data_IF_756061909673
#
_entry.id   IF_756061909673
#
_cell.length_a   1.000
_cell.length_b   1.000
_cell.length_c   1.000
_cell.angle_alpha   90.00
_cell.angle_beta   90.00
_cell.angle_gamma   90.00
#
_symmetry.space_group_name_H-M   'P 1'
#
loop_
_entity.id
_entity.type
_entity.pdbx_description
1 polymer ?
#
# COMPACT_ATOMS: atom_id res chain seq x y z
N UNK A 1 -2.16 3.50 3.56
CA UNK A 1 -1.72 3.55 2.57
C UNK A 1 -0.47 4.12 2.94
N UNK A 2 1.01 3.98 2.69
CA UNK A 2 2.22 4.96 2.62
C UNK A 2 2.82 5.81 1.44
N UNK A 3 3.37 6.83 1.76
CA UNK A 3 3.79 7.35 0.69
C UNK A 3 4.98 7.03 0.84
N UNK A 4 6.38 6.78 -0.24
CA UNK A 4 7.36 6.35 -0.75
C UNK A 4 7.70 7.80 -1.04
N UNK A 5 9.18 7.99 -0.26
CA UNK A 5 9.87 9.14 -0.95
C UNK A 5 11.44 9.30 -0.42
N UNK A 6 11.93 9.21 -1.64
CA UNK A 6 13.41 9.27 -1.30
C UNK A 6 13.70 10.38 -0.24
N UNK A 7 15.04 9.88 0.02
CA UNK A 7 15.77 10.11 1.32
C UNK A 7 16.10 12.13 1.58
N UNK A 8 16.05 12.33 0.24
CA UNK A 8 16.46 13.83 -0.29
C UNK A 8 14.82 14.30 0.50
N UNK A 9 14.04 13.87 -0.04
CA UNK A 9 12.62 14.68 0.48
C UNK A 9 12.22 15.37 1.73
N UNK A 10 11.87 16.88 1.68
CA UNK A 10 12.24 17.46 2.87
C UNK A 10 10.91 17.23 3.69
N UNK A 11 11.01 16.21 4.43
CA UNK A 11 9.73 15.73 5.13
C UNK A 11 9.20 16.90 6.30
N UNK A 12 10.46 17.15 7.17
CA UNK A 12 10.93 18.43 8.09
C UNK A 12 10.09 17.56 9.80
N UNK A 13 10.32 16.46 9.67
CA UNK A 13 9.98 15.95 10.67
C UNK A 13 8.38 15.89 10.53
N UNK A 14 7.90 15.76 9.30
CA UNK A 14 6.21 15.29 9.50
C UNK A 14 6.27 13.37 9.82
N UNK A 15 5.01 13.20 10.51
CA UNK A 15 4.64 11.77 10.47
C UNK A 15 3.65 11.33 9.62
N UNK A 16 3.01 12.29 8.86
CA UNK A 16 2.17 11.85 8.23
C UNK A 16 2.56 12.70 6.22
N UNK A 17 1.95 12.33 5.45
CA UNK A 17 2.12 12.99 4.46
C UNK A 17 0.74 13.08 3.79
N UNK A 18 0.17 14.49 3.46
CA UNK A 18 -1.15 14.77 2.66
C UNK A 18 -1.02 13.99 1.54
N UNK A 19 -1.93 13.80 0.87
CA UNK A 19 -2.32 12.90 -0.63
C UNK A 19 -2.47 14.08 -1.17
N UNK A 20 -2.88 15.52 -0.91
CA UNK A 20 -2.60 16.73 -2.01
C UNK A 20 -1.34 17.02 -2.29
N UNK A 21 -0.05 16.73 -1.33
CA UNK A 21 1.02 16.69 -2.33
C UNK A 21 1.72 15.89 -3.25
N UNK A 22 1.12 14.73 -3.32
CA UNK A 22 1.23 14.11 -4.76
C UNK A 22 1.11 14.73 -5.81
N UNK A 23 0.14 16.26 -5.94
CA UNK A 23 -0.64 17.02 -7.55
C UNK A 23 0.92 17.18 -8.04
N UNK A 24 0.97 16.92 -9.25
CA UNK A 24 2.07 17.51 -10.18
C UNK A 24 3.09 17.03 -9.73
N UNK A 25 3.43 15.42 -9.32
CA UNK A 25 4.96 14.99 -8.90
C UNK A 25 4.79 13.96 -9.90
N UNK A 26 5.69 13.66 -10.70
CA UNK A 26 6.31 12.48 -10.53
C UNK A 26 6.14 11.38 -9.92
N UNK A 27 5.26 10.54 -10.30
CA UNK A 27 4.33 9.16 -9.63
C UNK A 27 5.05 8.33 -10.51
N UNK A 28 5.58 6.92 -9.38
CA UNK A 28 6.01 5.98 -9.98
C UNK A 28 4.97 5.07 -9.76
N UNK A 29 3.82 4.54 -10.58
CA UNK A 29 3.19 3.21 -10.47
C UNK A 29 3.71 2.02 -10.69
N UNK A 30 3.49 1.13 -9.93
CA UNK A 30 3.70 -0.29 -10.33
C UNK A 30 2.45 -0.63 -11.27
N UNK A 31 2.94 -1.78 -12.32
CA UNK A 31 2.25 -2.37 -13.29
C UNK A 31 1.32 -3.46 -12.72
N UNK A 32 0.00 -2.89 -13.00
CA UNK A 32 -1.02 -4.12 -12.15
C UNK A 32 -1.90 -3.30 -11.71
N UNK A 33 -3.08 -4.39 -11.76
CA UNK A 33 -4.84 -3.59 -11.11
C UNK A 33 -4.79 -3.75 -10.17
N UNK A 34 -3.67 -3.70 -8.96
CA UNK A 34 -3.24 -3.06 -7.51
C UNK A 34 -3.58 -1.84 -7.29
N UNK A 35 -3.47 -0.62 -7.99
CA UNK A 35 -3.29 0.78 -8.31
C UNK A 35 -5.01 1.03 -8.03
N UNK A 36 -6.08 0.64 -7.93
CA UNK A 36 -7.65 1.06 -7.72
C UNK A 36 -7.65 1.49 -6.46
N UNK A 37 -6.96 1.24 -5.33
CA UNK A 37 -6.88 2.08 -4.20
C UNK A 37 -6.32 3.41 -3.95
N UNK A 38 -4.98 3.29 -4.83
CA UNK A 38 -4.45 4.82 -5.30
C UNK A 38 -5.24 5.66 -6.09
N UNK A 39 -5.82 5.24 -6.97
CA UNK A 39 -6.96 5.85 -7.69
C UNK A 39 -8.15 6.51 -7.03
N UNK A 40 -8.63 5.57 -6.72
CA UNK A 40 -9.84 5.78 -5.36
C UNK A 40 -9.34 6.98 -4.38
N UNK A 41 -8.26 7.23 -3.78
CA UNK A 41 -7.30 8.20 -2.86
C UNK A 41 -7.26 9.39 -3.50
N UNK A 42 -6.70 9.42 -4.77
CA UNK A 42 -6.21 10.26 -5.72
C UNK A 42 -7.96 11.00 -6.09
N UNK A 43 -8.81 10.28 -6.51
CA UNK A 43 -9.90 10.64 -7.00
C UNK A 43 -10.99 11.26 -5.69
N UNK A 44 -10.90 10.86 -4.64
CA UNK A 44 -11.60 11.20 -3.64
C UNK A 44 -11.20 12.79 -3.22
N UNK A 45 -9.81 12.93 -3.13
CA UNK A 45 -9.29 14.15 -2.69
C UNK A 45 -8.52 15.26 -4.42
N UNK A 46 -9.24 15.17 -5.01
CA UNK A 46 -8.84 15.68 -6.53
C UNK A 46 -7.62 16.22 -6.93
N UNK A 47 -6.50 14.74 -6.19
CA UNK A 47 -5.14 14.77 -6.94
C UNK A 47 -4.87 14.42 -8.38
N UNK A 48 -4.11 14.97 -8.89
CA UNK A 48 -3.49 14.74 -9.88
C UNK A 48 -2.07 14.32 -10.16
N UNK A 49 -1.56 13.39 -9.78
CA UNK A 49 -0.05 13.20 -10.17
C UNK A 49 0.27 12.75 -11.15
N UNK A 50 1.78 13.53 -12.03
CA UNK A 50 2.08 13.06 -12.98
C UNK A 50 2.22 11.22 -13.05
N UNK A 51 1.40 10.55 -13.48
CA UNK A 51 1.70 9.43 -13.33
C UNK A 51 2.55 8.63 -14.43
N UNK A 52 3.21 7.70 -14.01
CA UNK A 52 4.40 6.94 -15.09
C UNK A 52 3.98 5.56 -14.53
N UNK A 53 3.01 4.80 -15.28
CA UNK A 53 3.41 3.60 -15.11
C UNK A 53 4.90 2.77 -15.50
N UNK A 54 5.17 1.85 -14.63
CA UNK A 54 6.29 1.25 -14.91
C UNK A 54 5.87 -0.17 -14.42
N UNK A 55 6.70 -1.34 -15.83
CA UNK A 55 6.34 -2.73 -15.73
C UNK A 55 7.54 -3.40 -15.31
N UNK A 56 7.73 -2.80 -13.61
CA UNK A 56 8.34 -3.57 -12.54
C UNK A 56 7.44 -4.25 -11.53
N UNK A 57 8.59 -4.91 -10.56
CA UNK A 57 8.15 -4.86 -9.13
C UNK A 57 7.95 -3.85 -8.49
N UNK A 58 7.24 -4.57 -6.79
CA UNK A 58 7.53 -3.14 -6.08
C UNK A 58 8.64 -2.79 -5.05
N UNK A 59 9.38 -3.78 -5.07
CA UNK A 59 10.96 -3.64 -4.50
C UNK A 59 11.54 -3.04 -5.65
N UNK A 60 11.65 -2.65 -7.33
CA UNK A 60 12.01 -2.42 -7.93
C UNK A 60 11.63 -0.83 -7.76
N UNK A 61 10.38 -0.57 -7.67
CA UNK A 61 9.84 0.59 -7.60
C UNK A 61 10.33 1.45 -6.25
N UNK A 62 10.69 1.24 -5.08
CA UNK A 62 11.49 1.20 -4.03
C UNK A 62 12.41 2.19 -4.14
N UNK A 63 13.37 0.83 -4.93
CA UNK A 63 14.23 1.34 -5.33
C UNK A 63 14.41 2.85 -6.56
N UNK A 64 13.54 2.82 -7.34
CA UNK A 64 13.55 3.84 -8.61
C UNK A 64 13.11 4.86 -7.51
N UNK A 65 12.43 4.71 -6.65
CA UNK A 65 12.09 6.41 -5.65
C UNK A 65 12.98 6.60 -4.92
N UNK A 66 14.43 5.55 -4.38
CA UNK A 66 15.69 5.76 -3.61
C UNK A 66 16.64 6.82 -4.26
N UNK A 67 16.50 6.71 -6.15
CA UNK A 67 17.46 7.38 -6.45
C UNK A 67 16.32 8.24 -7.25
N UNK A 68 15.59 8.67 -6.56
CA UNK A 68 15.02 10.12 -6.75
C UNK A 68 14.48 10.44 -8.61
N UNK A 69 13.76 9.37 -8.83
CA UNK A 69 13.11 9.33 -10.31
C UNK A 69 11.93 9.37 -10.03
N UNK A 70 11.00 9.67 -9.18
CA UNK A 70 9.94 10.00 -8.55
C UNK A 70 9.45 9.64 -6.95
N UNK A 71 7.97 9.56 -7.01
CA UNK A 71 7.50 9.30 -5.53
C UNK A 71 6.52 8.01 -5.61
N UNK A 72 6.17 7.34 -4.68
CA UNK A 72 5.23 6.27 -5.09
C UNK A 72 4.10 5.89 -3.70
N UNK A 73 3.35 5.55 -3.92
CA UNK A 73 2.11 4.91 -2.50
C UNK A 73 2.18 3.61 -2.82
N UNK A 74 2.49 3.10 -1.58
CA UNK A 74 1.95 1.42 -1.42
C UNK A 74 1.10 1.25 -0.27
N UNK A 75 1.23 -0.13 -0.14
CA UNK A 75 0.34 -0.58 1.01
C UNK A 75 1.69 -1.10 2.13
N UNK A 76 1.19 -1.41 3.75
CA UNK A 76 2.52 -1.57 4.59
C UNK A 76 2.90 -2.87 4.21
N UNK A 77 2.30 -3.91 3.70
CA UNK A 77 2.36 -5.31 3.40
C UNK A 77 3.56 -5.16 2.11
N UNK A 78 3.57 -4.32 0.98
CA UNK A 78 4.59 -4.22 0.15
C UNK A 78 5.91 -3.57 0.02
N UNK A 79 5.83 -2.75 1.59
CA UNK A 79 6.86 -1.75 1.94
C UNK A 79 7.46 -2.85 3.06
N UNK A 80 7.49 -4.40 3.60
CA UNK A 80 8.24 -4.91 3.96
C UNK A 80 9.74 -5.52 3.71
N UNK A 81 10.19 -4.65 3.92
CA UNK A 81 12.22 -5.50 3.65
C UNK A 81 12.96 -3.83 3.21
N UNK A 82 13.16 -4.26 2.38
CA UNK A 82 14.27 -3.01 1.70
C UNK A 82 13.60 -1.46 1.51
N UNK A 83 13.73 -0.53 2.63
CA UNK A 83 13.40 0.52 2.84
C UNK A 83 14.46 1.77 3.05
N UNK A 84 16.09 1.22 3.34
CA UNK A 84 16.66 1.70 3.92
C UNK A 84 17.12 3.25 3.21
N UNK A 85 16.50 3.33 1.73
CA UNK A 85 16.85 4.35 0.58
C UNK A 85 15.85 4.95 1.12
N UNK A 86 14.45 4.93 1.50
CA UNK A 86 13.35 5.53 1.08
C UNK A 86 12.90 6.13 2.44
N UNK A 87 12.20 7.46 2.56
CA UNK A 87 10.89 7.28 3.94
C UNK A 87 9.61 6.55 3.34
N UNK A 88 8.99 5.91 4.45
CA UNK A 88 7.82 4.84 4.51
C UNK A 88 6.77 6.11 5.31
N UNK A 89 6.16 6.44 4.93
CA UNK A 89 5.16 7.99 5.47
C UNK A 89 3.60 7.63 5.40
N UNK A 90 3.10 7.28 6.50
CA UNK A 90 1.90 7.02 6.39
C UNK A 90 0.93 8.12 5.85
N UNK A 91 -0.03 8.28 4.46
CA UNK A 91 -0.90 9.48 4.11
C UNK A 91 -2.05 9.75 4.40
N UNK A 92 -2.20 10.88 4.81
CA UNK A 92 -3.17 11.62 5.10
C UNK A 92 -4.04 12.36 4.25
N UNK A 93 -5.19 12.15 4.52
CA UNK A 93 -6.11 11.18 5.04
C UNK A 93 -6.29 9.67 4.55
N UNK A 94 -5.95 8.97 6.08
CA UNK A 94 -5.89 7.79 6.11
C UNK A 94 -6.40 6.90 5.32
N UNK A 95 -6.13 5.78 4.61
CA UNK A 95 -6.10 4.96 3.15
C UNK A 95 -5.60 3.84 3.57
N UNK A 96 -6.80 2.88 3.27
CA UNK A 96 -6.86 1.76 3.90
C UNK A 96 -6.85 0.97 2.76
N UNK A 97 -5.61 -0.24 2.69
CA UNK A 97 -6.49 -1.55 1.59
C UNK A 97 -6.95 -2.45 2.38
N UNK A 98 -8.30 -2.90 2.07
CA UNK A 98 -9.11 -4.04 2.89
C UNK A 98 -8.60 -5.57 1.91
N UNK A 99 -8.15 -6.43 2.56
CA UNK A 99 -7.90 -7.57 1.36
C UNK A 99 -8.39 -9.11 2.39
N UNK A 100 -8.96 -9.18 1.28
CA UNK A 100 -10.43 -10.44 1.65
C UNK A 100 -10.29 -12.18 1.07
N UNK A 101 -10.49 -12.98 1.89
CA UNK A 101 -10.86 -13.88 0.80
C UNK A 101 -12.14 -14.38 0.38
N UNK A 102 -12.24 -14.21 -1.05
CA UNK A 102 -13.46 -14.34 -1.67
C UNK A 102 -13.48 -16.38 -1.64
N UNK A 103 -14.56 -17.00 -1.74
CA UNK A 103 -15.36 -18.36 -1.84
C UNK A 103 -16.43 -17.97 -2.59
N UNK A 104 -16.44 -19.26 -3.45
CA UNK A 104 -17.88 -19.44 -3.95
C UNK A 104 -18.52 -19.74 -3.17
N UNK A 105 -19.92 -19.81 -3.02
CA UNK A 105 -21.20 -20.31 -2.55
C UNK A 105 -20.75 -22.01 -2.21
N UNK A 106 -21.01 -21.81 -1.10
CA UNK A 106 -21.61 -23.80 -0.52
C UNK A 106 -19.50 -24.16 -0.67
N UNK A 107 -18.68 -23.30 -0.82
CA UNK A 107 -17.55 -24.12 -0.85
C UNK A 107 -16.91 -24.20 0.85
N UNK A 108 -17.72 -23.58 1.42
CA UNK A 108 -17.53 -23.67 3.29
C UNK A 108 -17.66 -24.91 3.49
N UNK A 109 -18.65 -25.96 3.05
CA UNK A 109 -19.31 -27.23 3.27
C UNK A 109 -17.77 -28.39 3.03
N UNK A 110 -16.67 -27.81 2.38
CA UNK A 110 -15.65 -28.82 2.05
C UNK A 110 -14.63 -28.69 3.35
N UNK A 111 -14.52 -29.54 3.73
CA UNK A 111 -13.41 -29.67 4.86
C UNK A 111 -11.83 -29.07 4.91
N UNK A 112 -11.38 -29.48 3.99
CA UNK A 112 -10.33 -28.74 3.48
C UNK A 112 -10.22 -27.41 3.42
N UNK A 113 -11.24 -26.77 2.55
CA UNK A 113 -11.43 -24.70 2.37
C UNK A 113 -11.76 -24.81 4.22
N UNK A 114 -12.82 -24.91 4.65
CA UNK A 114 -13.07 -25.05 6.27
C UNK A 114 -11.94 -25.03 7.29
N UNK A 115 -10.50 -26.15 6.75
CA UNK A 115 -9.55 -25.95 7.37
C UNK A 115 -8.51 -24.89 7.33
N UNK A 116 -8.42 -24.59 5.69
CA UNK A 116 -7.58 -23.49 5.23
C UNK A 116 -8.04 -21.99 5.59
N UNK A 117 -9.55 -22.10 5.77
CA UNK A 117 -10.14 -20.88 6.22
C UNK A 117 -9.72 -20.49 7.55
N UNK A 118 -9.82 -21.16 8.79
CA UNK A 118 -9.52 -21.30 9.89
C UNK A 118 -7.98 -21.41 9.90
N UNK A 119 -7.34 -21.68 9.35
CA UNK A 119 -5.22 -21.53 8.91
C UNK A 119 -5.32 -19.91 8.91
N UNK A 120 -6.06 -19.38 7.86
CA UNK A 120 -5.70 -17.92 7.55
C UNK A 120 -6.65 -17.01 8.37
N UNK A 121 -7.21 -17.48 9.02
CA UNK A 121 -8.29 -16.12 10.26
C UNK A 121 -7.53 -16.73 11.23
N UNK A 122 -7.04 -17.52 11.78
CA UNK A 122 -5.73 -17.80 12.83
C UNK A 122 -4.25 -16.84 12.39
N UNK A 123 -3.70 -17.26 11.62
CA UNK A 123 -2.88 -16.53 10.95
C UNK A 123 -3.39 -14.76 11.26
N UNK A 124 -4.01 -14.60 10.65
CA UNK A 124 -4.03 -12.66 10.57
C UNK A 124 -4.81 -12.33 11.98
N UNK A 125 -5.31 -13.05 12.94
CA UNK A 125 -5.10 -12.61 14.04
C UNK A 125 -3.89 -12.47 15.06
N UNK A 126 -3.10 -13.46 14.55
CA UNK A 126 -1.71 -13.08 14.94
C UNK A 126 -0.79 -11.88 14.58
N UNK A 127 -1.20 -11.62 13.10
CA UNK A 127 -0.64 -10.49 12.91
C UNK A 127 -1.28 -9.28 13.08
N UNK A 128 -2.85 -9.42 14.21
CA UNK A 128 -3.58 -8.17 14.48
C UNK A 128 -3.18 -7.89 15.80
N UNK A 129 -2.61 -8.97 16.69
CA UNK A 129 -2.45 -8.88 17.73
C UNK A 129 -1.07 -7.72 18.47
N UNK A 130 -0.28 -6.92 17.52
CA UNK A 130 0.90 -6.12 17.72
C UNK A 130 -0.21 -5.01 16.98
N UNK A 131 -0.90 -4.37 16.41
CA UNK A 131 -1.71 -3.30 15.89
C UNK A 131 -3.03 -3.29 16.33
N UNK A 132 -3.25 -2.03 16.77
CA UNK A 132 -4.46 -1.71 17.42
C UNK A 132 -5.78 -1.65 15.99
N UNK A 133 -5.94 -2.99 15.02
CA UNK A 133 -6.64 -2.91 13.76
C UNK A 133 -7.65 -3.60 14.16
N UNK A 134 -9.27 -2.96 14.76
CA UNK A 134 -10.26 -3.44 14.19
C UNK A 134 -10.77 -4.38 13.36
N UNK A 135 -10.55 -5.75 13.34
CA UNK A 135 -11.55 -6.99 12.36
C UNK A 135 -13.20 -6.44 12.69
N UNK A 136 -13.36 -5.62 11.04
CA UNK A 136 -14.98 -6.04 11.31
C UNK A 136 -15.82 -6.85 10.44
#
# INVERSE_FOLDING_TARGET
>A
LYAILPKQYPLNGRKEFPLREFEGKDFLMPYGRFDIDVHAAFAKEGVRAKEQSVYVDDETVIRMVGKGLGISMMSELMIRGNTEDVYCVPVSPTCIREIGMGMKPGAEESESIAKLTKCVMQFVSTLNKGRNVSLK
#
